data_IF_895970550487
#
_entry.id   IF_895970550487
#
_cell.length_a   1.000
_cell.length_b   1.000
_cell.length_c   1.000
_cell.angle_alpha   90.00
_cell.angle_beta   90.00
_cell.angle_gamma   90.00
#
_symmetry.space_group_name_H-M   'P 1'
#
loop_
_entity.id
_entity.type
_entity.pdbx_description
1 polymer ?
#
# COMPACT_ATOMS: atom_id res chain seq x y z
N UNK A 1 56.84 47.09 -8.53
CA UNK A 1 57.21 46.23 -8.56
C UNK A 1 58.15 45.18 -9.63
N UNK A 2 58.88 44.86 -10.05
CA UNK A 2 59.20 44.66 -11.84
C UNK A 2 59.62 43.30 -11.17
N UNK A 3 58.36 42.43 -11.46
CA UNK A 3 58.80 40.93 -11.18
C UNK A 3 59.88 40.20 -12.18
N UNK A 4 60.86 39.47 -11.59
CA UNK A 4 61.54 39.07 -12.61
C UNK A 4 61.27 37.99 -13.79
N UNK A 5 61.58 38.42 -14.72
CA UNK A 5 61.18 37.47 -15.89
C UNK A 5 61.49 36.10 -16.03
N UNK A 6 62.82 35.61 -14.68
CA UNK A 6 62.94 34.43 -14.39
C UNK A 6 61.31 33.83 -13.68
N UNK A 7 60.84 34.17 -13.19
CA UNK A 7 60.20 33.56 -12.35
C UNK A 7 58.86 33.28 -12.88
N UNK A 8 58.45 33.88 -14.06
CA UNK A 8 57.20 34.23 -14.70
C UNK A 8 56.60 32.80 -15.25
N UNK A 9 57.79 31.73 -15.54
CA UNK A 9 57.14 29.95 -15.66
C UNK A 9 56.88 29.50 -14.48
N UNK A 10 57.63 29.95 -13.18
CA UNK A 10 56.93 28.71 -11.83
C UNK A 10 55.48 29.34 -11.24
N UNK A 11 55.59 30.80 -11.57
CA UNK A 11 54.13 31.28 -11.15
C UNK A 11 53.25 30.61 -11.84
N UNK A 12 52.98 30.46 -13.44
CA UNK A 12 52.37 29.88 -14.21
C UNK A 12 52.39 28.37 -14.05
N UNK A 13 52.96 27.74 -13.45
CA UNK A 13 53.19 26.65 -13.14
C UNK A 13 52.41 25.69 -12.07
N UNK A 14 52.90 26.88 -10.95
CA UNK A 14 51.76 27.20 -9.47
C UNK A 14 50.73 27.44 -9.58
N UNK A 15 49.98 28.13 -9.99
CA UNK A 15 48.34 28.75 -11.19
C UNK A 15 47.82 27.68 -11.60
N UNK A 16 48.29 27.15 -12.70
CA UNK A 16 47.89 25.82 -13.11
C UNK A 16 47.97 24.41 -12.06
N UNK A 17 48.89 24.43 -11.40
CA UNK A 17 48.86 22.61 -10.36
C UNK A 17 47.82 23.39 -9.12
N UNK A 18 47.59 24.70 -9.02
CA UNK A 18 46.48 24.86 -8.14
C UNK A 18 44.96 24.90 -8.93
N UNK A 19 44.66 25.90 -9.80
CA UNK A 19 43.77 25.40 -10.89
C UNK A 19 43.21 23.84 -10.74
N UNK A 20 43.87 23.08 -10.89
CA UNK A 20 44.19 21.64 -11.13
C UNK A 20 43.17 21.14 -9.76
N UNK A 21 44.00 21.38 -8.51
CA UNK A 21 43.81 21.05 -7.29
C UNK A 21 42.54 21.57 -7.13
N UNK A 22 42.05 22.87 -7.34
CA UNK A 22 40.67 23.56 -6.93
C UNK A 22 39.98 23.02 -7.97
N UNK A 23 39.64 22.70 -9.18
CA UNK A 23 38.80 22.01 -10.25
C UNK A 23 38.44 21.10 -10.05
N UNK A 24 39.30 19.75 -8.80
CA UNK A 24 39.17 18.18 -8.56
C UNK A 24 38.61 18.64 -7.90
N UNK A 25 38.36 19.52 -6.98
CA UNK A 25 37.22 19.62 -5.63
C UNK A 25 35.85 20.49 -5.88
N UNK A 26 35.76 20.76 -6.81
CA UNK A 26 34.72 21.70 -7.46
C UNK A 26 33.66 20.64 -8.01
N UNK A 27 33.95 19.89 -8.90
CA UNK A 27 33.24 18.83 -9.18
C UNK A 27 33.25 17.79 -9.01
N UNK A 28 32.40 17.52 -7.65
CA UNK A 28 32.15 16.03 -7.19
C UNK A 28 31.77 15.50 -8.07
N UNK A 29 31.33 15.31 -9.00
CA UNK A 29 29.99 14.36 -9.84
C UNK A 29 31.07 13.65 -10.66
N UNK A 30 32.09 13.65 -10.86
CA UNK A 30 33.05 12.62 -11.86
C UNK A 30 33.79 11.67 -11.48
N UNK A 31 34.48 11.44 -10.08
CA UNK A 31 34.92 10.96 -9.39
C UNK A 31 34.38 9.56 -9.21
N UNK A 32 33.26 9.50 -8.81
CA UNK A 32 32.55 8.05 -8.45
C UNK A 32 32.47 6.88 -8.94
N UNK A 33 32.20 7.31 -10.84
CA UNK A 33 31.97 6.33 -11.76
C UNK A 33 32.97 5.58 -12.25
N UNK A 34 35.05 5.92 -11.80
CA UNK A 34 35.72 4.99 -12.56
C UNK A 34 36.60 3.70 -11.04
N UNK A 35 36.08 3.89 -9.92
CA UNK A 35 36.64 3.16 -9.28
C UNK A 35 35.25 1.96 -8.53
N UNK A 36 34.03 1.87 -8.93
CA UNK A 36 33.38 1.06 -8.66
C UNK A 36 33.30 -0.37 -8.57
N UNK A 37 34.05 -0.90 -7.80
CA UNK A 37 34.61 -2.33 -7.44
C UNK A 37 33.49 -3.35 -7.95
N UNK A 38 32.42 -2.88 -8.57
CA UNK A 38 31.46 -3.88 -9.19
C UNK A 38 31.21 -3.69 -10.86
N UNK A 39 32.02 -4.03 -11.34
CA UNK A 39 31.69 -4.06 -13.03
C UNK A 39 30.13 -4.67 -13.14
N UNK A 40 29.79 -5.25 -12.39
CA UNK A 40 28.72 -6.37 -12.55
C UNK A 40 26.81 -5.60 -11.98
N UNK A 41 27.21 -4.23 -11.47
CA UNK A 41 26.59 -3.03 -11.15
C UNK A 41 26.10 -2.47 -12.16
N UNK A 42 27.38 -2.07 -12.55
CA UNK A 42 27.10 -0.77 -13.78
C UNK A 42 26.72 -1.66 -15.39
N UNK A 43 26.25 -2.96 -15.30
CA UNK A 43 25.75 -3.61 -16.74
C UNK A 43 24.13 -3.83 -16.91
N UNK A 44 24.02 -3.43 -15.62
CA UNK A 44 22.68 -3.17 -15.31
C UNK A 44 21.49 -1.84 -15.69
N UNK A 45 22.57 -0.93 -15.21
CA UNK A 45 22.06 0.49 -15.42
C UNK A 45 22.61 1.24 -17.44
N UNK A 46 23.63 0.46 -17.74
CA UNK A 46 23.93 0.29 -19.16
C UNK A 46 23.43 -0.01 -19.66
N UNK A 47 22.80 -1.31 -19.40
CA UNK A 47 21.60 -1.81 -20.24
C UNK A 47 20.22 -1.29 -20.96
N UNK A 48 19.68 -0.30 -19.63
CA UNK A 48 18.39 0.62 -19.17
C UNK A 48 18.95 1.84 -20.17
N UNK A 49 19.76 2.13 -19.85
CA UNK A 49 20.37 3.72 -20.72
C UNK A 49 20.64 3.37 -22.42
N UNK A 50 20.86 1.63 -22.44
CA UNK A 50 20.85 1.74 -23.99
C UNK A 50 19.64 1.62 -24.57
N UNK A 51 18.95 0.34 -23.72
CA UNK A 51 17.16 0.12 -23.81
C UNK A 51 16.95 1.80 -24.43
N UNK A 52 16.84 2.85 -23.15
CA UNK A 52 16.36 3.53 -23.61
C UNK A 52 16.73 5.07 -24.37
N UNK A 53 18.32 4.87 -24.93
CA UNK A 53 18.58 5.83 -25.85
C UNK A 53 18.89 5.22 -27.25
N UNK A 54 19.04 3.77 -27.17
CA UNK A 54 19.19 3.16 -28.57
C UNK A 54 18.41 2.10 -29.04
N UNK A 55 17.06 1.99 -28.18
CA UNK A 55 16.58 0.70 -29.00
C UNK A 55 15.41 1.28 -29.87
N UNK A 56 14.36 0.43 -30.92
CA UNK A 56 13.84 1.08 -32.08
C UNK A 56 12.66 1.44 -31.43
N UNK A 57 12.17 0.95 -30.67
CA UNK A 57 10.78 1.12 -30.13
C UNK A 57 10.72 2.11 -28.64
N UNK A 58 9.77 2.42 -28.51
CA UNK A 58 9.65 3.84 -27.38
C UNK A 58 9.31 3.01 -26.57
N UNK A 59 9.41 2.39 -25.71
CA UNK A 59 9.85 1.87 -23.94
C UNK A 59 9.25 2.36 -23.37
N UNK A 60 8.46 2.20 -22.01
CA UNK A 60 8.26 2.64 -20.29
C UNK A 60 9.17 2.16 -20.07
N UNK A 61 10.59 2.96 -19.86
CA UNK A 61 11.74 2.16 -18.97
C UNK A 61 11.41 2.33 -17.39
N UNK A 62 10.25 2.66 -16.84
CA UNK A 62 9.70 2.69 -15.67
C UNK A 62 10.04 1.44 -15.42
N UNK A 63 8.38 0.98 -16.28
CA UNK A 63 8.04 -0.32 -16.18
C UNK A 63 8.71 -1.84 -16.60
N UNK A 64 10.05 -1.10 -17.15
CA UNK A 64 11.28 -2.46 -17.44
C UNK A 64 11.58 -2.60 -15.82
N UNK A 65 12.66 -1.41 -14.92
CA UNK A 65 13.10 -1.11 -14.11
C UNK A 65 12.07 -1.90 -13.07
N UNK A 66 11.10 -1.86 -12.62
CA UNK A 66 10.35 -2.36 -12.10
C UNK A 66 9.93 -4.00 -11.76
N UNK A 67 9.58 -4.42 -13.48
CA UNK A 67 9.65 -5.53 -13.60
C UNK A 67 10.82 -6.61 -13.15
N UNK A 68 12.26 -5.71 -13.76
CA UNK A 68 13.89 -5.96 -13.20
C UNK A 68 13.72 -6.53 -11.46
N UNK A 69 13.45 -5.44 -10.75
CA UNK A 69 13.21 -5.44 -9.37
C UNK A 69 12.82 -6.42 -8.97
N UNK A 70 11.34 -6.68 -9.45
CA UNK A 70 10.23 -7.76 -9.19
C UNK A 70 11.62 -9.41 -9.51
N UNK A 71 11.66 -9.29 -10.36
CA UNK A 71 12.58 -10.56 -10.62
C UNK A 71 14.17 -11.23 -10.17
N UNK A 72 14.65 -9.62 -9.53
CA UNK A 72 15.47 -9.79 -8.44
C UNK A 72 14.89 -10.39 -7.39
N UNK A 73 14.10 -9.80 -6.56
CA UNK A 73 13.70 -10.06 -5.43
C UNK A 73 12.93 -11.24 -5.09
N UNK A 74 12.29 -11.69 -6.31
CA UNK A 74 11.88 -13.35 -6.18
C UNK A 74 12.53 -14.09 -6.38
N UNK A 75 14.12 -14.10 -6.44
CA UNK A 75 15.31 -15.09 -6.29
C UNK A 75 15.97 -15.29 -4.95
N UNK A 76 15.55 -13.45 -4.09
CA UNK A 76 15.85 -13.72 -2.34
C UNK A 76 15.03 -14.36 -1.71
N UNK A 77 13.61 -14.54 -1.52
CA UNK A 77 12.68 -15.18 -0.42
C UNK A 77 11.31 -14.91 -1.50
N UNK A 78 10.61 -15.71 -1.04
CA UNK A 78 9.11 -15.35 -1.15
C UNK A 78 8.19 -14.29 -0.63
N UNK A 79 8.81 -13.65 0.16
CA UNK A 79 8.33 -12.74 1.09
C UNK A 79 8.72 -11.48 0.68
N UNK A 80 9.71 -11.23 -0.02
CA UNK A 80 10.37 -10.07 -0.49
C UNK A 80 10.15 -9.73 -1.53
N UNK A 81 8.81 -8.27 -1.51
CA UNK A 81 7.90 -7.44 -2.70
C UNK A 81 8.45 -6.62 -3.02
N UNK A 82 8.47 -6.30 -4.26
CA UNK A 82 8.78 -4.66 -4.48
C UNK A 82 7.04 -4.11 -4.97
N UNK A 83 6.78 -2.82 -4.44
CA UNK A 83 5.77 -2.20 -4.51
C UNK A 83 6.15 -0.87 -5.23
N UNK A 84 5.25 -1.07 -6.78
CA UNK A 84 5.23 -0.21 -7.18
C UNK A 84 5.03 1.50 -7.00
N UNK A 85 5.30 2.44 -7.66
CA UNK A 85 4.96 3.90 -7.30
C UNK A 85 3.39 4.15 -7.41
N UNK A 86 2.83 3.54 -8.35
CA UNK A 86 1.67 3.37 -9.13
C UNK A 86 0.28 2.64 -8.26
N UNK A 87 0.57 1.70 -7.16
CA UNK A 87 0.48 0.83 -6.65
C UNK A 87 0.14 1.34 -4.93
N UNK A 88 1.83 2.11 -4.85
CA UNK A 88 1.89 2.00 -2.79
C UNK A 88 0.29 2.98 -2.51
N UNK A 89 0.20 3.86 -3.02
CA UNK A 89 -1.35 4.69 -2.15
C UNK A 89 -1.95 3.52 -1.85
N UNK A 90 -2.42 2.57 -2.70
CA UNK A 90 -3.73 1.33 -2.34
C UNK A 90 -3.13 0.71 -1.27
N UNK A 91 -2.19 -0.19 -1.33
CA UNK A 91 -1.01 -0.93 -0.38
C UNK A 91 -1.52 0.29 1.09
N UNK A 92 -0.71 1.90 1.06
CA UNK A 92 -0.79 2.86 2.03
C UNK A 92 -2.34 2.58 2.57
N UNK A 93 -3.68 2.44 1.99
CA UNK A 93 -5.00 2.55 2.10
C UNK A 93 -5.40 1.32 2.55
N UNK A 94 -4.48 -0.02 2.23
CA UNK A 94 -5.17 -1.61 2.43
C UNK A 94 -4.57 -1.51 4.44
N UNK A 95 -3.30 -1.11 4.20
CA UNK A 95 -2.40 -1.26 6.02
C UNK A 95 -3.32 -0.18 6.55
N UNK A 96 -4.01 1.32 6.58
CA UNK A 96 -4.35 1.74 7.62
C UNK A 96 -6.03 1.09 7.59
N UNK A 97 -6.24 0.07 7.10
CA UNK A 97 -7.88 -0.31 6.98
C UNK A 97 -8.58 0.67 6.53
N UNK A 98 -8.39 1.62 5.52
CA UNK A 98 -9.13 2.09 4.72
C UNK A 98 -9.00 2.59 3.48
N UNK A 99 -10.20 3.08 2.59
CA UNK A 99 -10.24 3.57 1.68
C UNK A 99 -11.25 4.47 1.32
N UNK A 100 -10.39 5.79 0.41
CA UNK A 100 -11.87 7.24 -0.28
C UNK A 100 -12.26 6.30 -1.40
N UNK A 101 -14.06 6.16 -1.42
CA UNK A 101 -14.65 5.93 -2.20
C UNK A 101 -16.17 6.00 -1.99
N UNK A 102 -17.56 5.40 -2.60
CA UNK A 102 -17.96 6.13 -2.20
C UNK A 102 -19.34 5.06 -1.57
N UNK A 103 -18.49 4.29 -0.95
CA UNK A 103 -18.88 2.93 0.20
C UNK A 103 -20.11 2.68 -0.41
N UNK A 104 -20.25 1.48 -1.34
CA UNK A 104 -20.89 0.25 -1.78
C UNK A 104 -20.63 -1.14 -1.79
N UNK A 105 -21.20 -2.01 -1.25
CA UNK A 105 -20.79 -3.27 -1.16
C UNK A 105 -21.61 -3.42 -2.96
N UNK A 106 -21.09 -4.16 -4.01
CA UNK A 106 -21.45 -3.98 -5.43
C UNK A 106 -21.57 -5.34 -6.21
N UNK A 107 -21.91 -6.16 -6.72
CA UNK A 107 -21.56 -6.90 -7.85
C UNK A 107 -21.94 -6.70 -9.31
N UNK A 108 -21.54 -7.39 -10.35
CA UNK A 108 -22.11 -7.50 -11.85
C UNK A 108 -23.30 -8.13 -11.54
N UNK A 109 -24.19 -7.51 -12.22
CA UNK A 109 -25.68 -8.91 -12.80
C UNK A 109 -26.13 -8.11 -13.90
N UNK A 110 -26.04 -9.06 -15.02
CA UNK A 110 -26.70 -8.94 -16.09
C UNK A 110 -26.20 -7.82 -16.65
N UNK A 111 -24.83 -7.50 -16.65
CA UNK A 111 -23.90 -6.18 -17.32
C UNK A 111 -24.04 -4.85 -16.51
N UNK A 112 -24.95 -4.84 -15.42
CA UNK A 112 -24.92 -3.81 -14.70
C UNK A 112 -24.66 -3.97 -13.59
N UNK A 113 -24.02 -2.41 -12.77
CA UNK A 113 -23.71 -2.66 -11.55
C UNK A 113 -24.68 -3.10 -10.36
N UNK A 114 -24.89 -3.68 -9.54
CA UNK A 114 -25.51 -3.89 -8.63
C UNK A 114 -25.67 -3.36 -7.42
N UNK A 115 -26.08 -2.88 -6.09
CA UNK A 115 -25.68 -2.47 -5.28
C UNK A 115 -26.50 -3.76 -4.48
N UNK A 116 -25.02 -4.36 -3.71
CA UNK A 116 -26.06 -5.34 -2.56
C UNK A 116 -26.37 -4.48 -1.37
N UNK A 117 -25.59 -3.45 -1.10
CA UNK A 117 -25.53 -2.72 0.54
C UNK A 117 -24.82 -1.53 0.74
N UNK A 118 -25.25 -0.35 0.63
CA UNK A 118 -24.64 0.54 1.25
C UNK A 118 -23.86 0.38 2.82
N UNK A 119 -22.55 0.50 2.45
CA UNK A 119 -22.00 0.44 4.03
C UNK A 119 -22.56 1.45 4.77
N UNK A 120 -22.73 1.11 6.33
CA UNK A 120 -23.79 1.99 7.07
C UNK A 120 -23.01 3.25 7.31
N UNK A 121 -23.49 4.40 7.95
CA UNK A 121 -22.81 5.58 8.08
C UNK A 121 -22.29 6.06 6.84
N UNK A 122 -22.12 5.72 5.83
CA UNK A 122 -21.16 5.91 4.15
C UNK A 122 -21.53 6.79 3.42
N UNK A 123 -21.04 7.30 2.50
CA UNK A 123 -21.44 8.71 1.47
C UNK A 123 -22.63 7.67 0.98
N UNK A 124 -23.06 6.76 0.82
CA UNK A 124 -23.69 6.08 -0.69
C UNK A 124 -25.17 5.94 0.54
N UNK A 125 -25.00 5.63 1.19
CA UNK A 125 -26.55 5.86 2.43
C UNK A 125 -27.07 6.93 2.64
N UNK A 126 -25.94 8.31 3.02
CA UNK A 126 -26.40 9.40 3.39
C UNK A 126 -26.67 9.97 1.90
N UNK A 127 -26.39 9.37 1.00
CA UNK A 127 -27.03 9.88 -0.68
C UNK A 127 -28.45 9.59 -1.19
N UNK A 128 -28.98 8.13 -0.15
CA UNK A 128 -30.26 7.69 -1.01
C UNK A 128 -30.18 5.98 -1.47
N UNK A 129 -29.26 5.88 -1.62
CA UNK A 129 -28.76 4.62 -2.32
C UNK A 129 -29.02 3.88 -1.22
N UNK A 130 -29.95 2.34 -2.29
CA UNK A 130 -30.67 1.40 -1.05
C UNK A 130 -30.04 0.34 -1.74
N UNK A 131 -30.55 -1.15 -1.14
CA UNK A 131 -30.06 -2.44 -1.83
C UNK A 131 -30.62 -2.70 -2.65
N UNK A 132 -30.15 -3.15 -4.05
CA UNK A 132 -31.16 -3.31 -4.94
C UNK A 132 -30.94 -2.17 -6.08
N UNK A 133 -30.76 -1.00 -5.98
CA UNK A 133 -30.01 -0.11 -6.89
C UNK A 133 -29.53 -0.42 -7.47
N UNK A 134 -29.54 -0.22 -9.65
CA UNK A 134 -28.41 -0.07 -10.52
C UNK A 134 -28.24 1.18 -10.58
N UNK A 135 -26.66 1.10 -10.38
CA UNK A 135 -25.90 2.15 -11.02
C UNK A 135 -26.10 2.03 -12.64
N UNK A 136 -26.14 2.98 -13.30
CA UNK A 136 -26.25 2.77 -14.56
C UNK A 136 -25.10 4.01 -15.45
N UNK A 137 -24.66 4.60 -14.39
CA UNK A 137 -23.55 5.91 -14.99
C UNK A 137 -22.68 6.77 -13.69
N UNK A 138 -21.83 6.42 -13.91
CA UNK A 138 -20.91 7.20 -13.03
C UNK A 138 -20.33 8.31 -13.72
N UNK A 139 -21.11 9.70 -13.75
CA UNK A 139 -20.68 11.05 -14.52
C UNK A 139 -21.15 10.29 -16.20
N UNK A 140 -20.19 10.62 -16.75
CA UNK A 140 -20.77 10.44 -18.11
C UNK A 140 -20.34 9.05 -18.60
N UNK A 141 -19.69 7.91 -17.59
CA UNK A 141 -19.69 7.14 -18.16
C UNK A 141 -20.08 6.02 -17.94
N UNK A 142 -21.14 5.16 -18.64
CA UNK A 142 -22.15 4.24 -18.90
C UNK A 142 -21.56 2.87 -17.92
N UNK A 143 -21.95 2.23 -17.21
CA UNK A 143 -21.36 0.94 -16.70
C UNK A 143 -22.93 0.13 -16.22
N UNK A 144 -23.46 -0.25 -17.64
CA UNK A 144 -24.26 -0.95 -18.25
C UNK A 144 -23.76 -1.51 -19.73
N UNK A 145 -24.18 -2.93 -19.87
CA UNK A 145 -24.06 -3.49 -21.12
C UNK A 145 -22.64 -3.50 -21.43
N UNK A 146 -21.63 -3.43 -20.81
CA UNK A 146 -20.32 -3.48 -21.04
C UNK A 146 -19.65 -4.79 -19.96
N UNK A 147 -18.57 -5.10 -20.84
CA UNK A 147 -17.51 -6.09 -19.74
C UNK A 147 -16.85 -5.18 -19.17
N UNK A 148 -16.87 -4.98 -18.02
CA UNK A 148 -16.26 -4.16 -17.20
C UNK A 148 -15.85 -5.06 -16.27
N UNK A 149 -14.40 -5.15 -16.10
CA UNK A 149 -13.32 -5.25 -15.01
C UNK A 149 -12.96 -4.70 -13.69
N UNK A 150 -14.06 -5.98 -12.81
CA UNK A 150 -14.12 -5.34 -10.99
C UNK A 150 -13.15 -4.17 -10.74
N UNK A 151 -11.85 -4.12 -11.45
CA UNK A 151 -10.80 -3.40 -11.06
C UNK A 151 -11.13 -1.52 -11.29
N UNK A 152 -11.55 -1.79 -12.81
CA UNK A 152 -12.19 -0.36 -13.43
C UNK A 152 -13.20 0.08 -12.82
N UNK A 153 -14.22 -0.69 -11.99
CA UNK A 153 -15.10 -0.36 -11.30
C UNK A 153 -15.07 0.23 -10.10
N UNK A 154 -13.86 -0.26 -9.45
CA UNK A 154 -13.29 0.45 -7.93
C UNK A 154 -12.66 1.28 -8.70
N UNK A 155 -11.95 1.63 -9.58
CA UNK A 155 -11.46 3.15 -10.02
C UNK A 155 -12.31 4.13 -10.03
N UNK A 156 -13.12 3.78 -10.73
CA UNK A 156 -14.28 4.56 -11.12
C UNK A 156 -15.18 5.12 -9.91
N UNK A 157 -15.42 4.23 -8.78
CA UNK A 157 -16.10 4.37 -7.64
C UNK A 157 -15.07 4.90 -6.87
N UNK A 158 -14.06 4.91 -6.50
CA UNK A 158 -12.72 5.68 -5.79
C UNK A 158 -12.20 6.79 -6.50
N UNK A 159 -11.90 7.75 -5.03
CA UNK A 159 -11.35 8.66 -5.85
C UNK A 159 -11.16 9.73 -4.57
N UNK A 160 -10.57 11.36 -5.01
CA UNK A 160 -9.97 11.83 -3.84
C UNK A 160 -11.24 12.15 -2.79
N UNK A 161 -10.89 12.00 -1.72
CA UNK A 161 -11.60 12.51 -0.25
C UNK A 161 -12.59 14.04 -0.98
N UNK A 162 -14.12 13.66 -0.57
CA UNK A 162 -14.58 15.21 -0.87
C UNK A 162 -14.75 15.54 -2.44
N UNK A 163 -14.25 14.47 -3.33
CA UNK A 163 -14.39 14.71 -4.57
C UNK A 163 -16.63 14.47 -4.57
N UNK A 164 -16.83 14.68 -5.40
CA UNK A 164 -18.22 14.06 -6.07
C UNK A 164 -17.86 13.64 -7.21
N UNK A 165 -19.27 12.74 -7.29
CA UNK A 165 -19.54 11.22 -8.33
C UNK A 165 -21.09 11.67 -8.42
N UNK A 166 -21.13 12.08 -9.65
CA UNK A 166 -23.15 12.05 -9.99
C UNK A 166 -23.51 10.23 -10.59
N UNK A 167 -24.20 9.70 -10.23
CA UNK A 167 -24.62 8.69 -10.48
C UNK A 167 -26.20 8.48 -10.93
N UNK A 168 -26.19 7.72 -12.04
CA UNK A 168 -27.48 7.88 -12.61
C UNK A 168 -28.02 6.16 -11.74
N UNK A 169 -29.27 6.39 -11.56
CA UNK A 169 -29.06 4.98 -10.95
C UNK A 169 -30.62 4.73 -11.20
N UNK A 170 -31.21 3.23 -11.34
CA UNK A 170 -32.31 2.52 -11.35
C UNK A 170 -32.94 2.05 -9.93
N UNK A 171 -33.68 2.60 -9.83
CA UNK A 171 -34.67 1.47 -8.41
C UNK A 171 -36.05 0.95 -8.54
N UNK A 172 -35.76 -0.55 -8.94
CA UNK A 172 -36.36 -1.37 -9.66
C UNK A 172 -37.90 -1.42 -8.89
N UNK A 173 -38.06 -1.56 -7.66
CA UNK A 173 -38.91 -1.21 -6.43
C UNK A 173 -39.91 -0.27 -6.33
N UNK A 174 -39.30 1.27 -7.50
CA UNK A 174 -40.17 2.48 -7.28
C UNK A 174 -40.26 2.39 -8.94
N UNK A 175 -39.63 1.36 -10.22
CA UNK A 175 -39.61 1.56 -11.53
C UNK A 175 -38.94 2.76 -11.95
N UNK A 176 -38.25 3.36 -11.27
CA UNK A 176 -38.26 4.68 -11.11
C UNK A 176 -36.12 5.19 -11.87
N UNK A 177 -35.93 5.69 -12.54
CA UNK A 177 -34.63 6.78 -13.07
C UNK A 177 -34.24 7.52 -12.14
N UNK A 178 -33.13 8.01 -12.20
CA UNK A 178 -32.53 8.99 -10.30
C UNK A 178 -31.48 9.07 -10.92
N UNK A 179 -31.40 10.50 -10.87
CA UNK A 179 -29.81 10.84 -10.46
C UNK A 179 -29.32 11.26 -9.09
N UNK A 180 -28.49 10.89 -8.26
CA UNK A 180 -27.50 11.38 -7.05
C UNK A 180 -26.06 11.46 -6.99
N UNK A 181 -25.75 12.96 -6.46
CA UNK A 181 -24.46 13.32 -6.47
C UNK A 181 -23.89 12.16 -4.88
N UNK A 182 -22.84 11.37 -4.94
CA UNK A 182 -22.56 11.22 -3.69
C UNK A 182 -20.88 11.79 -3.30
N UNK A 183 -20.65 12.32 -2.23
CA UNK A 183 -19.55 13.19 -2.52
C UNK A 183 -18.43 11.53 -1.65
N UNK A 184 -17.41 11.37 -2.42
CA UNK A 184 -16.43 10.00 -1.59
C UNK A 184 -15.77 10.59 -0.15
N UNK A 185 -16.05 9.78 0.37
CA UNK A 185 -15.15 9.80 2.03
C UNK A 185 -14.46 8.70 2.57
N UNK A 186 -13.96 8.72 3.46
CA UNK A 186 -13.33 7.58 3.86
C UNK A 186 -14.25 6.44 4.38
N UNK A 187 -14.02 5.46 4.02
CA UNK A 187 -14.47 4.11 4.23
C UNK A 187 -13.85 2.56 5.04
N UNK A 188 -14.18 2.94 6.28
CA UNK A 188 -13.00 1.68 6.88
C UNK A 188 -13.38 0.54 6.07
N UNK A 189 -12.55 -0.24 6.19
CA UNK A 189 -12.08 -1.65 5.65
C UNK A 189 -12.04 -2.34 7.18
N UNK A 190 -12.98 -3.26 7.90
CA UNK A 190 -12.62 -4.00 9.12
C UNK A 190 -11.44 -5.19 8.43
N UNK A 191 -10.91 -5.30 9.41
CA UNK A 191 -9.79 -6.56 9.65
C UNK A 191 -10.15 -7.44 10.30
N UNK A 192 -11.20 -7.21 11.39
CA UNK A 192 -11.99 -8.37 11.45
C UNK A 192 -13.18 -8.83 11.24
N UNK A 193 -13.24 -10.14 10.59
CA UNK A 193 -14.59 -10.23 9.99
C UNK A 193 -15.37 -10.55 10.88
N UNK A 194 -15.27 -11.48 11.70
CA UNK A 194 -16.20 -12.56 12.77
C UNK A 194 -16.00 -12.42 13.77
N UNK A 195 -16.86 -11.82 14.55
CA UNK A 195 -16.87 -12.27 16.14
C UNK A 195 -17.89 -12.44 16.90
N UNK A 196 -18.07 -14.11 17.25
CA UNK A 196 -18.98 -14.57 17.42
C UNK A 196 -18.75 -15.98 18.75
N UNK A 197 -20.06 -16.19 19.66
CA UNK A 197 -19.55 -17.41 20.15
C UNK A 197 -19.81 -18.35 19.43
N UNK A 198 -18.95 -19.52 19.36
CA UNK A 198 -19.02 -20.93 18.81
C UNK A 198 -19.77 -22.12 19.54
N UNK A 199 -19.98 -21.98 21.28
CA UNK A 199 -20.60 -22.85 21.98
C UNK A 199 -20.81 -21.67 23.36
N UNK A 200 -21.35 -22.27 24.24
CA UNK A 200 -21.41 -21.55 25.52
C UNK A 200 -20.07 -20.53 26.00
N UNK A 201 -19.19 -21.27 26.14
CA UNK A 201 -17.98 -20.89 26.52
C UNK A 201 -16.60 -20.48 25.57
N UNK A 202 -16.83 -21.10 24.09
CA UNK A 202 -15.99 -20.56 22.94
C UNK A 202 -16.33 -19.29 21.98
N UNK A 203 -15.53 -18.43 22.26
CA UNK A 203 -15.27 -17.08 20.96
C UNK A 203 -14.45 -17.75 19.96
N UNK A 204 -14.70 -17.01 18.84
CA UNK A 204 -14.51 -16.93 17.70
C UNK A 204 -14.21 -16.07 16.95
N UNK A 205 -12.54 -15.54 16.32
CA UNK A 205 -12.49 -13.95 16.16
C UNK A 205 -11.45 -14.29 15.02
N UNK A 206 -12.33 -13.86 13.38
CA UNK A 206 -11.30 -14.40 12.29
C UNK A 206 -11.03 -12.85 11.80
N UNK A 207 -9.14 -12.90 11.78
CA UNK A 207 -8.70 -11.52 11.63
C UNK A 207 -8.22 -12.04 10.04
N UNK A 208 -8.53 -11.52 8.67
CA UNK A 208 -7.92 -11.42 7.63
C UNK A 208 -6.82 -10.83 6.99
N UNK A 209 -6.36 -9.30 7.77
CA UNK A 209 -4.99 -8.63 8.11
C UNK A 209 -4.70 -8.55 9.32
N UNK A 210 -3.50 -7.99 9.15
CA UNK A 210 -3.17 -6.43 10.62
C UNK A 210 -2.75 -5.62 9.88
N UNK A 211 -3.61 -4.87 10.12
CA UNK A 211 -4.08 -2.96 9.71
C UNK A 211 -3.80 -2.68 10.83
N UNK A 212 -3.81 -1.23 10.28
CA UNK A 212 -3.07 -0.10 11.88
C UNK A 212 -4.23 -0.70 12.90
N UNK A 213 -5.89 -0.50 12.70
CA UNK A 213 -6.99 -0.55 13.62
C UNK A 213 -7.29 -2.00 14.13
N UNK A 214 -6.59 -3.15 13.40
CA UNK A 214 -6.62 -4.55 14.04
C UNK A 214 -6.89 -4.84 15.30
N UNK A 215 -6.09 -4.16 16.33
CA UNK A 215 -5.77 -4.55 17.46
C UNK A 215 -6.91 -4.11 18.19
N UNK A 216 -7.33 -2.43 17.41
CA UNK A 216 -8.71 -2.15 18.38
C UNK A 216 -9.88 -3.01 18.10
N UNK A 217 -10.12 -3.31 16.63
CA UNK A 217 -11.22 -4.10 16.40
C UNK A 217 -10.74 -5.29 17.43
N UNK A 218 -9.90 -6.19 17.26
CA UNK A 218 -9.62 -7.93 17.76
C UNK A 218 -9.74 -7.13 19.74
N UNK A 219 -9.36 -6.29 20.52
CA UNK A 219 -9.47 -6.06 21.99
C UNK A 219 -11.17 -5.50 21.81
N UNK A 220 -11.99 -4.83 21.02
CA UNK A 220 -13.41 -4.85 20.79
C UNK A 220 -14.11 -6.29 21.25
N UNK A 221 -13.82 -7.09 20.01
CA UNK A 221 -14.50 -8.16 19.95
C UNK A 221 -14.23 -9.14 21.01
N UNK A 222 -12.73 -9.21 21.86
CA UNK A 222 -12.55 -10.13 22.75
C UNK A 222 -13.50 -9.29 24.00
N UNK A 223 -13.79 -8.23 24.03
CA UNK A 223 -14.07 -7.87 25.08
C UNK A 223 -15.70 -8.15 25.06
N UNK A 224 -16.19 -8.28 23.65
CA UNK A 224 -17.39 -8.68 23.71
C UNK A 224 -17.70 -10.34 24.02
N UNK A 225 -17.17 -11.06 23.33
CA UNK A 225 -16.67 -12.35 23.85
C UNK A 225 -16.98 -12.42 25.62
N UNK A 226 -15.48 -12.34 26.03
CA UNK A 226 -15.82 -12.04 27.21
C UNK A 226 -17.17 -12.07 28.27
N UNK A 227 -17.68 -10.89 27.78
CA UNK A 227 -18.97 -10.39 28.57
C UNK A 227 -20.28 -11.58 28.09
N UNK A 228 -20.10 -12.30 26.84
CA UNK A 228 -20.96 -12.99 26.81
C UNK A 228 -20.79 -14.27 27.30
N UNK A 229 -19.36 -14.67 27.76
CA UNK A 229 -19.28 -15.63 28.95
C UNK A 229 -18.23 -16.57 27.97
N UNK A 230 -17.73 -16.16 27.64
CA UNK A 230 -16.60 -17.33 26.32
C UNK A 230 -15.14 -17.05 27.61
N UNK A 231 -14.31 -18.50 28.03
CA UNK A 231 -13.01 -18.65 28.62
C UNK A 231 -12.37 -19.67 27.29
N UNK A 232 -12.95 -19.55 25.88
CA UNK A 232 -11.75 -19.94 25.30
C UNK A 232 -12.13 -19.27 24.10
N UNK A 233 -10.88 -18.56 23.19
CA UNK A 233 -10.78 -18.10 22.36
C UNK A 233 -10.29 -18.58 20.94
N UNK A 234 -10.90 -19.31 19.69
CA UNK A 234 -10.33 -19.80 18.18
C UNK A 234 -10.24 -18.40 17.81
N UNK A 235 -8.68 -17.99 17.32
CA UNK A 235 -8.52 -16.92 16.40
C UNK A 235 -8.11 -17.36 15.20
N UNK A 236 -8.84 -17.16 14.00
CA UNK A 236 -8.93 -17.57 12.46
C UNK A 236 -7.70 -16.43 11.63
N UNK A 237 -6.24 -17.45 11.44
CA UNK A 237 -5.63 -16.36 10.77
C UNK A 237 -5.78 -17.18 9.09
N UNK A 238 -6.40 -17.77 8.36
CA UNK A 238 -6.90 -18.55 7.61
C UNK A 238 -7.36 -17.35 6.51
N UNK A 239 -6.49 -17.24 5.22
CA UNK A 239 -6.40 -16.45 4.01
C UNK A 239 -6.00 -14.96 4.85
N UNK A 240 -4.95 -14.84 5.86
CA UNK A 240 -4.48 -13.67 6.37
C UNK A 240 -3.19 -13.52 5.92
N UNK A 241 -2.95 -12.46 4.38
CA UNK A 241 -1.80 -11.70 3.93
C UNK A 241 -0.55 -11.42 4.65
N UNK A 242 -0.76 -11.20 6.34
CA UNK A 242 -0.01 -10.51 7.21
C UNK A 242 -0.12 -8.81 7.27
N UNK A 243 0.98 -7.88 7.59
CA UNK A 243 0.60 -6.55 7.63
C UNK A 243 1.50 -6.11 8.47
N UNK A 244 1.06 -4.99 9.64
CA UNK A 244 1.88 -4.10 10.51
C UNK A 244 2.21 -5.65 11.48
N UNK A 245 3.50 -6.08 11.87
CA UNK A 245 3.99 -6.56 12.57
C UNK A 245 3.47 -6.09 14.12
N UNK A 246 3.60 -5.12 14.46
CA UNK A 246 3.13 -4.18 15.69
C UNK A 246 1.82 -4.95 16.29
N UNK A 247 0.59 -4.56 15.17
CA UNK A 247 -0.64 -4.94 15.17
C UNK A 247 -0.89 -6.82 15.85
N UNK A 248 0.00 -7.48 14.96
CA UNK A 248 0.01 -9.11 15.68
C UNK A 248 0.92 -8.88 16.88
N UNK A 249 2.11 -8.26 17.30
CA UNK A 249 2.39 -8.22 18.39
C UNK A 249 1.92 -7.74 19.46
N UNK A 250 0.65 -6.71 19.77
CA UNK A 250 -0.19 -6.23 20.47
C UNK A 250 -1.49 -7.00 20.75
N UNK A 251 -1.76 -8.09 19.92
CA UNK A 251 -2.74 -9.47 19.83
C UNK A 251 -1.93 -10.51 20.38
N UNK A 252 -0.96 -10.50 20.03
CA UNK A 252 -0.21 -11.68 20.72
C UNK A 252 -0.16 -11.65 22.45
N UNK A 253 0.35 -10.15 22.72
CA UNK A 253 0.27 -9.60 23.82
C UNK A 253 -0.50 -10.05 24.97
N UNK A 254 -1.80 -10.05 24.30
CA UNK A 254 -2.83 -10.15 25.26
C UNK A 254 -2.92 -11.73 25.51
N UNK A 255 -2.40 -12.71 25.12
CA UNK A 255 -2.44 -14.17 25.89
C UNK A 255 -0.78 -14.36 26.86
N UNK A 256 -0.28 -13.91 26.74
CA UNK A 256 1.02 -14.09 27.09
C UNK A 256 1.52 -13.59 28.58
N UNK A 257 2.08 -14.11 29.22
CA UNK A 257 2.58 -13.60 30.11
C UNK A 257 3.86 -12.72 30.30
N UNK A 258 4.26 -11.61 31.20
CA UNK A 258 5.03 -10.27 31.09
C UNK A 258 6.50 -10.99 31.01
N UNK A 259 6.88 -10.62 29.88
CA UNK A 259 7.99 -10.93 30.06
C UNK A 259 8.55 -12.56 29.13
N UNK A 260 7.48 -12.84 28.43
CA UNK A 260 7.73 -13.54 27.21
C UNK A 260 8.05 -13.78 25.96
N UNK A 261 8.26 -14.23 25.45
CA UNK A 261 9.31 -13.41 24.32
C UNK A 261 8.33 -14.01 23.37
N UNK A 262 7.63 -12.70 22.66
CA UNK A 262 6.52 -12.89 21.57
C UNK A 262 7.28 -13.08 19.71
N UNK A 263 8.62 -12.28 19.60
CA UNK A 263 9.21 -11.80 18.56
C UNK A 263 10.88 -11.83 18.30
N UNK A 264 11.81 -12.38 17.89
CA UNK A 264 13.12 -12.06 17.65
C UNK A 264 13.31 -11.73 16.13
N UNK A 265 13.65 -10.40 15.78
CA UNK A 265 14.21 -10.03 14.42
C UNK A 265 15.63 -10.03 14.58
N UNK A 266 16.28 -10.51 13.73
CA UNK A 266 17.92 -10.62 13.18
C UNK A 266 18.12 -9.81 12.11
N UNK A 267 19.07 -8.80 12.06
CA UNK A 267 19.60 -8.31 10.52
C UNK A 267 21.14 -8.91 10.04
N UNK A 268 21.46 -8.54 9.08
CA UNK A 268 22.46 -9.23 8.64
C UNK A 268 23.52 -8.91 9.06
N UNK A 269 24.01 -8.30 10.10
CA UNK A 269 25.24 -7.73 11.46
C UNK A 269 24.72 -8.70 12.49
N UNK A 270 23.97 -9.85 12.63
CA UNK A 270 23.54 -10.44 13.87
C UNK A 270 23.12 -9.96 14.66
N UNK A 271 22.59 -8.72 14.46
CA UNK A 271 21.85 -7.59 15.60
C UNK A 271 20.77 -8.41 15.76
N UNK A 272 20.80 -8.53 16.86
CA UNK A 272 18.99 -9.26 17.20
C UNK A 272 18.30 -8.36 18.05
N UNK A 273 16.91 -8.36 17.79
CA UNK A 273 16.19 -7.15 18.76
C UNK A 273 15.16 -8.10 18.99
N UNK A 274 14.47 -8.06 20.02
CA UNK A 274 13.62 -9.10 20.96
C UNK A 274 12.43 -8.25 21.66
N UNK A 275 11.32 -8.26 21.07
CA UNK A 275 9.71 -8.06 21.58
C UNK A 275 9.39 -9.06 22.62
N UNK A 276 9.13 -8.16 23.87
CA UNK A 276 8.94 -9.15 24.45
C UNK A 276 7.66 -9.09 24.83
N UNK A 277 6.48 -9.81 25.53
CA UNK A 277 5.29 -9.33 26.45
C UNK A 277 4.96 -8.13 27.41
N UNK A 278 3.99 -7.53 27.39
CA UNK A 278 3.71 -6.53 28.46
C UNK A 278 2.97 -7.24 30.16
N UNK A 279 2.98 -6.21 30.66
CA UNK A 279 1.71 -6.46 31.98
C UNK A 279 0.36 -6.26 31.69
N UNK A 280 -0.01 -6.30 30.35
CA UNK A 280 -1.55 -5.09 29.61
C UNK A 280 -2.36 -6.67 29.24
N UNK A 281 -1.22 -7.90 29.10
CA UNK A 281 -2.42 -9.07 28.99
C UNK A 281 -2.64 -10.17 29.31
#
# INVERSE_FOLDING_TARGET
>A
MKMNKVYFPIVIAVAIAVGLLLGSKLNPSSENSFLSKNANKNKLNKLIDFIENEYVDSLNTDSIVDLTVNGILEKLDPHSVYIPKSELAAVEQSMRGDFVGIGVNFYMYNDSLAVIKPIANGPSEKAGLKSGDRILFADKLQLYNKKLETDSLFSILKGEQGSNVKLTVYRKSEKKKFAVNVTRDVIPIKSVDAVQMVDKTTGYIKINRFAEKTYDEFLSGLTQLKKEGANHIIIDLRDNGGGYLDSAVKIADEFLKNKELIVKTKNKKDKIESTLATEKG
#
